data_IF_488296855647
#
_entry.id   IF_488296855647
#
_cell.length_a   1.000
_cell.length_b   1.000
_cell.length_c   1.000
_cell.angle_alpha   90.00
_cell.angle_beta   90.00
_cell.angle_gamma   90.00
#
_symmetry.space_group_name_H-M   'P 1'
#
loop_
_entity.id
_entity.type
_entity.pdbx_description
1 polymer ?
#
# COMPACT_ATOMS: atom_id res chain seq x y z
N UNK A 1 0.39 -9.84 1.63
CA UNK A 1 0.33 -10.69 0.67
C UNK A 1 1.77 -10.92 -0.31
N UNK A 2 2.66 -11.12 -0.17
CA UNK A 2 3.92 -11.34 -1.06
C UNK A 2 3.56 -11.83 -2.29
N UNK A 3 4.10 -11.19 -3.21
CA UNK A 3 3.58 -10.73 -4.93
C UNK A 3 4.85 -11.80 -5.22
N UNK A 4 5.09 -13.04 -5.75
CA UNK A 4 6.53 -13.00 -6.00
C UNK A 4 6.16 -13.17 -7.51
N UNK A 5 7.83 -12.67 -7.71
CA UNK A 5 8.06 -11.83 -9.16
C UNK A 5 7.90 -13.49 -10.19
N UNK A 6 6.80 -14.00 -10.22
CA UNK A 6 7.20 -15.73 -10.97
C UNK A 6 6.62 -15.59 -12.67
N UNK A 7 7.05 -14.31 -13.49
CA UNK A 7 6.94 -13.94 -14.72
C UNK A 7 7.73 -15.65 -15.40
N UNK A 8 8.49 -15.62 -15.11
CA UNK A 8 8.97 -17.30 -16.11
C UNK A 8 7.99 -18.15 -15.83
N UNK A 9 6.89 -18.70 -15.16
CA UNK A 9 5.47 -18.99 -14.39
C UNK A 9 4.28 -18.33 -15.48
N UNK A 10 4.14 -17.02 -15.54
CA UNK A 10 2.94 -16.45 -16.62
C UNK A 10 3.78 -16.72 -17.66
N UNK A 11 4.95 -16.48 -18.50
CA UNK A 11 5.29 -16.85 -20.03
C UNK A 11 5.12 -18.66 -20.02
N UNK A 12 5.69 -18.91 -19.35
CA UNK A 12 5.29 -20.93 -19.60
C UNK A 12 3.57 -21.13 -19.02
N UNK A 13 2.73 -20.64 -18.15
CA UNK A 13 1.68 -20.70 -18.46
C UNK A 13 0.83 -20.84 -19.84
N UNK A 14 1.17 -19.47 -19.96
CA UNK A 14 0.54 -18.54 -21.46
C UNK A 14 1.11 -19.80 -22.62
N UNK A 15 2.35 -19.78 -22.68
CA UNK A 15 2.87 -20.82 -23.47
C UNK A 15 1.98 -22.33 -23.25
N UNK A 16 1.73 -22.85 -22.32
CA UNK A 16 1.10 -24.24 -21.91
C UNK A 16 -0.59 -24.42 -22.29
N UNK A 17 -0.74 -23.08 -21.67
CA UNK A 17 -2.31 -22.66 -22.49
C UNK A 17 -2.66 -22.87 -24.06
N UNK A 18 -1.90 -21.74 -24.59
CA UNK A 18 -1.77 -21.68 -26.02
C UNK A 18 -1.27 -22.88 -26.34
N UNK A 19 -0.58 -23.90 -26.71
CA UNK A 19 -0.63 -25.38 -26.65
C UNK A 19 -1.42 -26.23 -26.39
N UNK A 20 -2.62 -26.20 -25.12
CA UNK A 20 -3.58 -26.79 -24.83
C UNK A 20 -4.73 -26.51 -25.31
N UNK A 21 -4.80 -24.83 -26.06
CA UNK A 21 -5.84 -24.31 -26.47
C UNK A 21 -5.65 -24.59 -28.29
N UNK A 22 -4.50 -24.96 -28.86
CA UNK A 22 -4.51 -25.21 -30.42
C UNK A 22 -4.83 -26.75 -30.45
N UNK A 23 -4.42 -27.77 -28.78
CA UNK A 23 -4.49 -29.08 -29.28
C UNK A 23 -6.27 -29.64 -28.83
N UNK A 24 -6.75 -28.63 -28.47
CA UNK A 24 -8.19 -28.79 -28.02
C UNK A 24 -9.05 -28.03 -28.67
N UNK A 25 -9.23 -27.25 -29.49
CA UNK A 25 -9.48 -26.14 -30.32
C UNK A 25 -11.13 -26.37 -30.94
N UNK A 26 -11.96 -27.47 -30.38
CA UNK A 26 -13.33 -27.91 -30.58
C UNK A 26 -13.63 -27.85 -29.32
N UNK A 27 -13.07 -27.54 -28.18
CA UNK A 27 -13.52 -27.43 -27.02
C UNK A 27 -13.70 -26.02 -26.16
N UNK A 28 -12.69 -25.46 -26.78
CA UNK A 28 -12.67 -23.52 -26.92
C UNK A 28 -13.19 -22.71 -27.80
N UNK A 29 -14.63 -23.35 -28.62
CA UNK A 29 -14.98 -22.92 -29.76
C UNK A 29 -15.46 -21.16 -29.75
N UNK A 30 -15.58 -21.12 -28.30
CA UNK A 30 -16.33 -19.09 -28.36
C UNK A 30 -15.44 -18.43 -27.12
N UNK A 31 -14.02 -18.92 -27.07
CA UNK A 31 -12.73 -18.48 -26.20
C UNK A 31 -11.92 -17.86 -27.02
N UNK A 32 -11.70 -16.88 -27.82
CA UNK A 32 -10.40 -16.39 -28.71
C UNK A 32 -9.78 -15.78 -27.21
N UNK A 33 -8.90 -16.00 -27.45
CA UNK A 33 -7.47 -15.30 -26.61
C UNK A 33 -6.88 -14.74 -27.28
N UNK A 34 -7.44 -13.38 -27.11
CA UNK A 34 -6.81 -12.31 -27.98
C UNK A 34 -5.27 -11.57 -27.22
N UNK A 35 -4.58 -10.88 -27.93
CA UNK A 35 -3.38 -10.10 -27.45
C UNK A 35 -2.33 -10.88 -26.43
N UNK A 36 -1.49 -12.11 -27.19
CA UNK A 36 -0.74 -12.63 -26.84
C UNK A 36 0.54 -11.64 -26.58
N UNK A 37 0.38 -10.85 -27.40
CA UNK A 37 1.73 -10.07 -27.68
C UNK A 37 1.15 -8.27 -26.78
N UNK A 38 0.93 -8.64 -25.55
CA UNK A 38 0.93 -7.18 -24.66
C UNK A 38 2.42 -7.29 -24.18
N UNK A 39 3.02 -5.88 -24.01
CA UNK A 39 4.20 -5.68 -23.48
C UNK A 39 4.03 -6.13 -22.23
N UNK A 40 5.41 -6.19 -21.32
CA UNK A 40 5.55 -6.48 -19.97
C UNK A 40 5.27 -5.65 -19.11
N UNK A 41 5.59 -4.40 -19.29
CA UNK A 41 5.45 -3.24 -18.55
C UNK A 41 3.77 -2.97 -18.96
N UNK A 42 2.86 -2.81 -19.92
CA UNK A 42 1.57 -2.73 -20.53
C UNK A 42 0.73 -3.80 -19.25
N UNK A 43 1.54 -5.56 -20.03
CA UNK A 43 0.57 -6.67 -18.60
C UNK A 43 0.41 -6.35 -16.89
N UNK A 44 1.79 -5.39 -16.77
CA UNK A 44 1.81 -5.20 -15.01
C UNK A 44 0.84 -4.22 -14.95
N UNK A 45 0.87 -2.86 -16.06
CA UNK A 45 0.00 -1.77 -15.45
C UNK A 45 -1.59 -2.24 -15.26
N UNK A 46 -1.90 -2.94 -16.82
CA UNK A 46 -3.40 -3.37 -16.15
C UNK A 46 -3.53 -4.79 -15.27
N UNK A 47 -2.74 -5.61 -15.12
CA UNK A 47 -2.61 -6.26 -13.95
C UNK A 47 -3.07 -5.57 -12.29
N UNK A 48 -2.34 -4.63 -12.21
CA UNK A 48 -2.24 -3.53 -10.69
C UNK A 48 -3.85 -3.10 -11.10
N UNK A 49 -3.81 -2.40 -11.94
CA UNK A 49 -5.42 -1.61 -11.95
C UNK A 49 -6.69 -2.87 -11.70
N UNK A 50 -6.79 -3.47 -12.48
CA UNK A 50 -7.57 -4.88 -12.60
C UNK A 50 -7.50 -5.60 -11.48
N UNK A 51 -6.48 -6.19 -10.59
CA UNK A 51 -6.70 -6.54 -9.66
C UNK A 51 -7.03 -5.80 -8.45
N UNK A 52 -6.52 -4.19 -8.11
CA UNK A 52 -7.44 -3.44 -7.50
C UNK A 52 -8.91 -3.31 -7.65
N UNK A 53 -9.33 -2.76 -8.67
CA UNK A 53 -10.93 -2.71 -9.28
C UNK A 53 -11.45 -4.30 -8.53
N UNK A 54 -11.45 -5.04 -9.00
CA UNK A 54 -11.97 -6.25 -8.65
C UNK A 54 -12.20 -6.47 -7.04
N UNK A 55 -10.94 -6.70 -6.50
CA UNK A 55 -10.64 -6.41 -5.25
C UNK A 55 -11.52 -5.71 -3.81
N UNK A 56 -11.32 -4.51 -4.74
CA UNK A 56 -11.81 -3.24 -4.13
C UNK A 56 -12.48 -3.32 -2.95
N UNK A 57 -14.12 -4.13 -3.64
CA UNK A 57 -15.02 -4.29 -2.51
C UNK A 57 -14.87 -5.18 -1.89
N UNK A 58 -14.13 -6.43 -1.47
CA UNK A 58 -13.88 -7.20 -0.68
C UNK A 58 -12.80 -6.77 0.25
N UNK A 59 -12.09 -5.41 0.02
CA UNK A 59 -11.52 -4.90 0.76
C UNK A 59 -11.60 -3.80 1.51
N UNK A 60 -12.80 -3.10 0.89
CA UNK A 60 -13.71 -2.69 2.09
C UNK A 60 -14.06 -3.09 2.99
N UNK A 61 -14.78 -3.78 2.62
CA UNK A 61 -16.10 -4.96 4.00
C UNK A 61 -14.74 -5.04 5.44
N UNK A 62 -13.50 -5.40 4.38
CA UNK A 62 -12.26 -5.99 5.81
C UNK A 62 -12.45 -4.41 6.43
N UNK A 63 -11.71 -3.25 5.40
CA UNK A 63 -11.56 -2.38 6.28
C UNK A 63 -13.00 -1.34 6.62
N UNK A 64 -13.77 -1.93 6.75
CA UNK A 64 -15.34 -1.29 7.19
C UNK A 64 -15.56 -2.31 8.48
N UNK A 65 -14.96 -3.62 8.58
CA UNK A 65 -14.89 -4.43 9.81
C UNK A 65 -14.11 -4.06 10.85
N UNK A 66 -13.20 -2.68 10.36
CA UNK A 66 -12.07 -1.91 11.62
C UNK A 66 -11.41 -3.12 12.15
N UNK A 67 -11.06 -4.19 11.64
CA UNK A 67 -10.18 -5.08 12.25
C UNK A 67 -8.53 -4.25 12.21
N UNK A 68 -8.10 -4.15 13.35
CA UNK A 68 -6.45 -3.63 13.71
C UNK A 68 -5.49 -4.02 13.44
N UNK A 69 -5.74 -5.47 12.51
CA UNK A 69 -4.36 -6.13 11.43
C UNK A 69 -4.63 -5.29 9.89
N UNK A 70 -5.92 -5.68 9.78
CA UNK A 70 -6.63 -5.63 8.31
C UNK A 70 -6.77 -4.49 8.24
N UNK A 71 -7.49 -3.02 8.49
CA UNK A 71 -7.75 -2.09 8.40
C UNK A 71 -6.33 -1.08 8.06
N UNK A 72 -4.70 -1.09 8.41
CA UNK A 72 -3.90 -0.27 8.09
C UNK A 72 -3.32 -0.91 6.64
N UNK A 73 -3.53 -2.36 6.98
CA UNK A 73 -2.79 -2.66 5.88
C UNK A 73 -3.57 -2.82 4.58
N UNK A 74 -4.89 -2.91 4.56
CA UNK A 74 -5.67 -2.71 3.04
C UNK A 74 -5.54 -1.52 2.34
N UNK A 75 -5.70 -0.51 4.22
CA UNK A 75 -5.88 1.33 3.65
C UNK A 75 -4.19 1.68 2.98
N UNK A 76 -3.41 0.79 3.31
CA UNK A 76 -1.92 1.06 2.90
C UNK A 76 -2.14 1.01 1.38
N UNK A 77 -2.76 -0.07 1.17
CA UNK A 77 -2.59 -1.01 -0.61
C UNK A 77 -3.29 0.11 -1.43
N UNK A 78 -4.68 0.72 -0.64
CA UNK A 78 -5.45 1.90 -1.49
C UNK A 78 -4.51 2.87 -1.42
N UNK A 79 -3.66 3.47 -0.75
CA UNK A 79 -3.19 4.83 -0.95
C UNK A 79 -1.64 4.17 -2.34
N UNK A 80 -1.57 2.85 -1.93
CA UNK A 80 -0.72 2.56 -2.99
C UNK A 80 -0.94 2.48 -4.39
N UNK A 81 -2.41 2.12 -4.70
CA UNK A 81 -3.26 2.29 -5.46
C UNK A 81 -3.70 3.37 -6.45
N UNK A 82 -4.15 4.27 -5.55
CA UNK A 82 -4.59 5.63 -5.75
C UNK A 82 -3.23 6.45 -6.43
N UNK A 83 -1.67 6.23 -5.90
CA UNK A 83 -0.46 6.79 -6.56
C UNK A 83 -0.28 6.21 -7.64
N UNK A 84 0.00 5.01 -7.69
CA UNK A 84 0.08 4.32 -8.82
C UNK A 84 -0.77 4.61 -10.43
N UNK A 85 -2.13 4.77 -9.71
CA UNK A 85 -3.36 5.22 -11.42
C UNK A 85 -2.64 6.96 -11.35
N UNK A 86 -2.21 7.70 -10.61
CA UNK A 86 -2.06 9.01 -10.98
C UNK A 86 -0.53 9.30 -11.65
N UNK A 87 0.40 8.06 -11.37
CA UNK A 87 1.69 7.81 -12.05
C UNK A 87 1.77 7.28 -13.57
N UNK A 88 0.34 6.62 -13.86
CA UNK A 88 0.85 6.04 -15.08
C UNK A 88 -1.04 6.60 -16.32
N UNK A 89 -1.58 7.15 -15.46
CA UNK A 89 -2.64 7.95 -16.22
C UNK A 89 -2.33 8.53 -17.16
N UNK A 90 -1.29 9.51 -17.28
CA UNK A 90 -0.96 10.51 -18.39
C UNK A 90 -0.40 9.87 -19.19
N UNK A 91 0.16 8.85 -19.11
CA UNK A 91 0.92 8.03 -20.36
C UNK A 91 -0.17 7.24 -20.81
N UNK A 92 -1.32 7.02 -20.86
CA UNK A 92 -2.24 6.35 -21.34
C UNK A 92 -3.88 7.11 -21.41
N UNK A 93 -3.80 7.67 -22.42
CA UNK A 93 -4.93 9.01 -22.70
C UNK A 93 -5.64 8.49 -23.74
N UNK A 94 -5.82 7.19 -24.60
CA UNK A 94 -6.54 6.80 -25.37
C UNK A 94 -6.39 5.57 -25.76
N UNK A 95 -7.53 4.60 -25.86
CA UNK A 95 -7.90 2.91 -26.10
C UNK A 95 -7.00 2.56 -26.98
N UNK A 96 -6.78 3.11 -28.26
CA UNK A 96 -6.00 2.62 -29.55
C UNK A 96 -4.54 2.41 -29.07
N UNK A 97 -3.75 3.01 -28.38
CA UNK A 97 -2.15 3.33 -27.72
C UNK A 97 -1.65 2.16 -26.35
N UNK A 98 -2.70 2.26 -25.74
CA UNK A 98 -2.90 2.27 -24.32
C UNK A 98 -3.74 0.61 -23.86
N UNK A 99 -2.97 -0.48 -23.82
CA UNK A 99 -3.63 -2.00 -23.80
C UNK A 99 -4.09 -2.06 -21.82
N UNK A 100 -4.07 -0.98 -21.42
CA UNK A 100 -4.92 -0.48 -19.83
C UNK A 100 -5.76 0.77 -19.86
N UNK A 101 -6.21 1.27 -20.70
CA UNK A 101 -6.75 2.13 -21.01
C UNK A 101 -8.50 2.24 -19.94
N UNK A 102 -8.84 1.11 -20.68
CA UNK A 102 -10.55 0.93 -19.72
C UNK A 102 -10.35 0.72 -18.38
N UNK A 103 -8.99 -0.27 -18.07
CA UNK A 103 -8.95 -0.32 -16.12
C UNK A 103 -8.49 1.62 -15.75
N UNK A 104 -7.98 2.05 -16.51
CA UNK A 104 -7.65 3.86 -15.96
C UNK A 104 -9.06 4.34 -15.57
N UNK A 105 -10.20 4.17 -16.99
CA UNK A 105 -11.41 4.20 -16.57
C UNK A 105 -12.13 4.17 -15.83
N UNK A 106 -12.34 2.73 -15.80
CA UNK A 106 -12.95 2.52 -14.26
C UNK A 106 -12.69 2.52 -12.84
N UNK A 107 -11.40 2.38 -13.11
CA UNK A 107 -10.78 3.29 -12.23
C UNK A 107 -11.28 4.72 -11.44
N UNK A 108 -11.05 6.06 -12.40
CA UNK A 108 -11.60 7.57 -11.89
C UNK A 108 -12.91 7.09 -11.80
N UNK A 109 -14.12 6.67 -12.42
CA UNK A 109 -15.58 6.41 -12.63
C UNK A 109 -15.89 6.01 -11.18
N UNK A 110 -15.27 4.84 -10.50
CA UNK A 110 -15.44 4.18 -9.24
C UNK A 110 -14.66 5.06 -8.09
N UNK A 111 -13.49 5.67 -7.78
CA UNK A 111 -12.72 6.29 -7.08
C UNK A 111 -13.13 8.07 -7.35
N UNK A 112 -13.85 8.35 -8.43
CA UNK A 112 -13.71 9.85 -7.78
C UNK A 112 -15.67 10.09 -7.01
N UNK A 113 -16.27 8.97 -6.97
CA UNK A 113 -17.67 8.99 -6.07
C UNK A 113 -17.34 9.78 -4.79
N UNK A 114 -17.81 10.51 -4.88
CA UNK A 114 -17.95 11.14 -2.78
C UNK A 114 -18.00 10.40 -2.13
N UNK A 115 -18.86 9.41 -1.77
CA UNK A 115 -19.53 8.40 -1.09
C UNK A 115 -17.83 7.47 -1.06
N UNK A 116 -17.20 7.09 -2.21
CA UNK A 116 -16.12 5.81 -2.22
C UNK A 116 -15.25 6.80 -1.55
N UNK A 117 -14.96 7.71 -2.02
CA UNK A 117 -13.71 9.09 -1.41
C UNK A 117 -14.12 9.48 -0.35
N UNK A 118 -15.09 9.72 0.32
CA UNK A 118 -15.60 9.66 1.85
C UNK A 118 -15.27 8.75 2.84
N UNK A 119 -15.59 7.87 2.14
CA UNK A 119 -15.55 6.37 2.76
C UNK A 119 -13.77 5.43 3.21
N UNK A 120 -13.03 5.91 2.19
CA UNK A 120 -11.48 6.36 2.36
C UNK A 120 -10.98 7.29 3.18
N UNK A 121 -11.32 8.30 3.16
CA UNK A 121 -11.05 9.33 4.52
C UNK A 121 -11.43 8.72 6.00
N UNK A 122 -12.58 8.79 6.15
CA UNK A 122 -12.82 8.32 7.12
C UNK A 122 -12.35 7.21 7.79
N UNK A 123 -12.55 6.31 6.73
CA UNK A 123 -11.76 4.63 7.47
C UNK A 123 -10.65 4.47 7.73
N UNK A 124 -9.56 5.13 6.20
CA UNK A 124 -8.46 5.01 6.32
C UNK A 124 -7.41 6.23 7.06
N UNK A 125 -8.46 7.54 7.82
CA UNK A 125 -7.62 8.50 8.45
C UNK A 125 -6.86 9.24 7.59
N UNK A 126 -7.65 9.34 6.20
CA UNK A 126 -6.75 10.09 4.71
C UNK A 126 -7.28 11.43 4.73
N UNK A 127 -6.41 12.18 4.30
CA UNK A 127 -7.05 13.66 3.46
C UNK A 127 -6.48 13.28 2.13
N UNK A 128 -6.92 14.25 0.84
CA UNK A 128 -6.65 14.58 0.17
C UNK A 128 -5.46 15.52 -0.05
N UNK A 129 -4.73 14.84 -1.34
CA UNK A 129 -2.86 15.22 -1.45
C UNK A 129 -3.12 15.75 -2.64
N UNK A 130 -2.37 16.38 -3.25
CA UNK A 130 -1.28 16.18 -4.50
C UNK A 130 -0.30 15.15 -4.42
N UNK A 131 -0.28 14.65 -5.75
CA UNK A 131 0.23 13.22 -6.08
C UNK A 131 1.99 13.94 -6.50
N UNK A 132 1.83 15.04 -6.81
CA UNK A 132 3.31 16.01 -6.95
C UNK A 132 3.51 17.14 -6.16
N UNK A 133 4.59 18.02 -6.19
CA UNK A 133 4.64 19.68 -5.81
C UNK A 133 3.71 20.66 -6.62
N UNK A 134 2.96 19.99 -7.72
CA UNK A 134 1.92 20.58 -8.07
C UNK A 134 0.29 20.58 -7.47
N UNK A 135 -0.56 21.39 -8.16
CA UNK A 135 -1.66 22.05 -7.80
C UNK A 135 -2.46 20.47 -8.43
N UNK A 136 -3.74 20.60 -7.26
CA UNK A 136 -4.92 19.62 -7.17
C UNK A 136 -5.46 19.60 -8.35
N UNK A 137 -6.15 18.86 -9.22
CA UNK A 137 -7.09 18.98 -10.11
C UNK A 137 -8.25 18.38 -9.58
N UNK A 138 -9.39 19.36 -9.63
CA UNK A 138 -10.67 18.87 -9.10
C UNK A 138 -11.31 17.35 -9.14
N UNK A 139 -11.77 17.61 -10.64
CA UNK A 139 -12.13 16.23 -11.53
C UNK A 139 -11.70 15.35 -11.82
N UNK A 140 -10.28 14.81 -10.42
CA UNK A 140 -9.47 13.60 -11.21
C UNK A 140 -9.69 12.63 -9.45
N UNK A 141 -8.80 11.31 -9.39
CA UNK A 141 -8.52 11.14 -8.31
C UNK A 141 -7.71 11.19 -7.69
N UNK A 142 -7.74 12.11 -6.56
CA UNK A 142 -6.54 12.79 -5.41
C UNK A 142 -5.67 11.33 -5.65
N UNK A 143 -4.54 11.92 -4.80
CA UNK A 143 -3.43 11.38 -3.87
C UNK A 143 -3.82 11.31 -2.34
N UNK A 144 -3.70 10.06 -1.28
CA UNK A 144 -4.08 9.97 -0.14
C UNK A 144 -2.47 10.54 0.58
N UNK A 145 -3.10 11.66 1.57
CA UNK A 145 -1.95 11.59 2.90
C UNK A 145 -2.87 11.28 3.89
N UNK A 146 -2.23 10.57 5.15
CA UNK A 146 -2.96 10.12 6.19
C UNK A 146 -2.73 11.61 6.95
N UNK A 147 -4.07 11.48 7.71
CA UNK A 147 -4.54 13.00 8.95
C UNK A 147 -3.15 12.57 10.30
N UNK A 148 -2.94 13.38 10.96
CA UNK A 148 -1.85 13.39 12.01
C UNK A 148 -0.33 13.57 11.70
N UNK A 149 0.35 13.53 12.55
CA UNK A 149 1.64 14.13 12.75
C UNK A 149 2.64 13.20 11.81
N UNK A 150 3.28 13.55 10.97
CA UNK A 150 4.53 13.12 10.26
C UNK A 150 5.54 11.62 11.50
N UNK A 151 5.55 11.99 12.36
CA UNK A 151 5.89 11.52 13.64
C UNK A 151 5.51 10.00 13.97
N UNK A 152 4.22 9.78 13.94
CA UNK A 152 3.59 8.82 14.54
C UNK A 152 3.15 7.56 12.62
N UNK A 153 2.98 8.17 11.96
CA UNK A 153 2.72 7.75 10.29
C UNK A 153 3.24 6.28 10.56
N UNK A 154 4.97 6.22 10.55
CA UNK A 154 5.62 5.30 10.33
C UNK A 154 5.07 4.15 11.40
N UNK A 155 4.39 4.08 12.37
CA UNK A 155 3.85 2.91 13.38
C UNK A 155 2.72 2.41 13.22
N UNK A 156 1.59 3.40 12.34
CA UNK A 156 0.45 2.73 11.89
C UNK A 156 -0.03 1.85 10.78
N UNK A 157 1.30 2.75 10.13
CA UNK A 157 1.12 2.68 8.60
C UNK A 157 1.87 1.36 7.81
N UNK A 158 3.06 0.47 8.50
CA UNK A 158 3.66 0.12 8.16
C UNK A 158 4.03 -1.38 7.86
N UNK A 159 4.56 -2.20 7.28
CA UNK A 159 5.08 -3.81 6.67
C UNK A 159 5.18 -3.96 7.96
N UNK A 160 4.97 -5.14 8.41
CA UNK A 160 5.71 -6.01 9.84
C UNK A 160 7.24 -6.14 9.95
N UNK A 161 7.35 -5.80 8.74
CA UNK A 161 8.97 -5.42 8.85
C UNK A 161 9.44 -4.17 8.81
N UNK A 162 9.13 -3.02 8.72
CA UNK A 162 8.61 -1.75 9.44
C UNK A 162 8.39 -1.37 10.86
N UNK A 163 7.54 -2.17 11.36
CA UNK A 163 7.30 -2.51 12.31
C UNK A 163 8.07 -2.60 13.87
N UNK A 164 8.75 -4.14 13.18
CA UNK A 164 10.11 -4.55 14.08
C UNK A 164 11.61 -3.30 14.02
N UNK A 165 11.49 -3.01 12.41
CA UNK A 165 12.66 -1.76 12.36
C UNK A 165 12.71 -0.79 13.78
N UNK A 166 10.75 -0.04 13.53
CA UNK A 166 10.51 0.84 14.52
C UNK A 166 10.64 0.63 16.20
N UNK A 167 10.40 -1.17 16.25
CA UNK A 167 10.58 -1.53 17.96
C UNK A 167 11.98 -1.86 17.97
N UNK A 168 12.79 -2.06 17.03
CA UNK A 168 14.20 -1.81 17.05
C UNK A 168 15.03 -0.84 17.63
N UNK A 169 14.81 0.19 16.63
CA UNK A 169 15.19 1.44 16.56
C UNK A 169 14.72 2.10 17.95
N UNK A 170 13.51 1.72 18.56
CA UNK A 170 13.08 2.61 20.11
C UNK A 170 14.22 1.60 21.16
N UNK A 171 13.90 0.62 21.00
CA UNK A 171 14.97 -0.46 21.70
C UNK A 171 16.07 0.53 21.70
N UNK A 172 17.03 0.74 20.75
CA UNK A 172 18.56 0.80 20.76
C UNK A 172 18.25 2.14 21.33
N UNK A 173 17.61 3.41 21.46
CA UNK A 173 16.91 4.97 21.55
C UNK A 173 17.18 4.55 23.00
N UNK A 174 16.15 3.50 23.29
CA UNK A 174 15.89 3.46 25.16
C UNK A 174 16.91 3.71 25.61
N UNK A 175 17.79 2.54 25.28
CA UNK A 175 18.87 1.87 26.03
C UNK A 175 20.03 2.65 26.79
N UNK A 176 20.75 3.64 26.10
CA UNK A 176 21.38 4.71 26.32
C UNK A 176 21.17 5.72 27.69
N UNK A 177 19.31 5.94 27.58
CA UNK A 177 18.33 6.53 28.05
C UNK A 177 18.57 6.01 29.59
N UNK A 178 17.87 4.73 29.60
CA UNK A 178 17.96 3.66 30.76
C UNK A 178 19.36 3.49 31.33
N UNK A 179 20.40 3.56 30.70
CA UNK A 179 21.86 3.59 31.44
C UNK A 179 22.31 4.40 32.08
N UNK A 180 22.03 5.58 31.48
CA UNK A 180 21.93 7.45 32.00
C UNK A 180 21.18 7.34 33.36
N UNK A 181 20.02 7.28 33.10
CA UNK A 181 18.98 7.11 34.23
C UNK A 181 19.42 6.39 35.31
N UNK A 182 19.91 4.98 35.00
CA UNK A 182 20.24 4.29 36.28
C UNK A 182 21.29 4.99 36.86
N UNK A 183 22.68 5.42 36.01
CA UNK A 183 24.13 5.90 37.09
C UNK A 183 23.38 7.34 37.51
N UNK A 184 22.30 7.88 37.57
CA UNK A 184 21.80 9.30 37.70
C UNK A 184 21.15 8.78 39.48
N UNK A 185 20.33 7.76 39.12
CA UNK A 185 19.51 7.33 40.41
C UNK A 185 20.86 6.56 41.25
N UNK A 186 21.60 5.66 41.06
CA UNK A 186 22.56 5.38 41.73
C UNK A 186 23.30 6.43 42.71
N UNK A 187 24.11 7.19 41.72
CA UNK A 187 24.64 8.51 42.40
C UNK A 187 23.72 9.54 43.40
N UNK A 188 22.39 9.34 42.71
CA UNK A 188 21.45 10.14 43.96
C UNK A 188 21.34 9.11 45.16
N UNK A 189 21.54 7.65 45.37
CA UNK A 189 21.74 7.17 46.03
C UNK A 189 22.33 7.14 47.32
N UNK A 190 23.78 7.14 46.48
CA UNK A 190 24.85 7.71 46.99
C UNK A 190 25.15 8.90 47.86
N UNK A 191 24.72 9.80 47.12
CA UNK A 191 24.40 11.36 48.14
C UNK A 191 23.28 11.04 49.23
N UNK A 192 22.35 10.51 49.01
CA UNK A 192 21.23 10.68 50.60
C UNK A 192 22.16 9.81 51.62
N UNK A 193 22.89 8.60 50.90
CA UNK A 193 23.44 7.64 52.03
C UNK A 193 24.64 8.53 52.49
N UNK A 194 25.50 8.98 52.08
CA UNK A 194 26.63 9.66 52.36
C UNK A 194 26.03 11.02 53.28
N UNK A 195 24.72 11.81 53.06
CA UNK A 195 24.24 12.38 53.67
C UNK A 195 23.81 12.11 55.44
N UNK A 196 23.49 11.16 55.37
CA UNK A 196 22.72 10.34 56.77
C UNK A 196 24.26 9.69 57.14
N UNK A 197 25.38 9.09 57.11
CA UNK A 197 25.88 8.23 57.36
C UNK A 197 27.11 9.17 58.13
N UNK A 198 26.69 10.69 58.20
CA UNK A 198 27.51 11.79 58.59
C UNK A 198 27.72 12.41 60.45
N UNK A 199 25.87 12.05 60.64
CA UNK A 199 25.52 12.30 62.10
C UNK A 199 25.67 10.89 63.57
N UNK A 200 26.85 10.80 63.62
CA UNK A 200 27.50 9.84 64.60
C UNK A 200 28.15 10.79 65.55
#
# INVERSE_FOLDING_TARGET
MRISNNFPLISSLYHILGAFTNNRNHYFKNCTLKDFKVDKGTFNKKHILYEFLESYDDMKKKIDSQSELYTPLYCKHVKDNFLFYNDVKDKCTTKETCGYFEELKKFKEKFIQQDVLNFIYNKCNYKKASCKDGSYVEDDVPCLRAKGNPFILPILGNDPYDIVNVLLNVAIISVPFLAIFLILFKVNICYFCKANSSCH
#
